data_IF_808192519449
#
_entry.id   IF_808192519449
#
_cell.length_a   1.000
_cell.length_b   1.000
_cell.length_c   1.000
_cell.angle_alpha   90.00
_cell.angle_beta   90.00
_cell.angle_gamma   90.00
#
_symmetry.space_group_name_H-M   'P 1'
#
loop_
_entity.id
_entity.type
_entity.pdbx_description
1 polymer ?
#
# COMPACT_ATOMS: atom_id res chain seq x y z
N UNK A 1 37.33 -16.48 13.90
CA UNK A 1 36.49 -16.43 13.07
C UNK A 1 35.10 -16.81 13.21
N UNK A 2 33.58 -16.45 13.46
CA UNK A 2 32.69 -16.24 13.58
C UNK A 2 32.24 -16.39 12.68
N UNK A 3 31.86 -17.37 11.62
CA UNK A 3 31.20 -17.42 10.61
C UNK A 3 29.77 -17.67 10.94
N UNK A 4 28.33 -16.55 12.04
CA UNK A 4 27.50 -16.86 11.61
C UNK A 4 26.78 -16.95 11.25
N UNK A 5 26.29 -18.27 10.01
CA UNK A 5 25.59 -18.37 9.07
C UNK A 5 24.34 -16.92 8.59
N UNK A 6 24.61 -16.30 7.76
CA UNK A 6 23.87 -15.12 7.52
C UNK A 6 22.68 -15.96 7.02
N UNK A 7 21.64 -15.39 7.98
CA UNK A 7 20.12 -15.85 7.77
C UNK A 7 20.06 -15.97 6.96
N UNK A 8 19.12 -16.55 5.95
CA UNK A 8 18.41 -16.42 4.89
C UNK A 8 16.76 -16.05 4.67
N UNK A 9 17.10 -14.36 4.56
CA UNK A 9 15.74 -13.78 4.48
C UNK A 9 14.84 -13.84 3.12
N UNK A 10 13.59 -13.87 3.16
CA UNK A 10 12.62 -13.96 2.43
C UNK A 10 11.92 -12.59 1.97
N UNK A 11 12.32 -12.48 0.47
CA UNK A 11 11.43 -11.24 -0.06
C UNK A 11 9.89 -11.07 -1.11
N UNK A 12 8.71 -11.10 -0.60
CA UNK A 12 7.25 -12.33 -0.95
C UNK A 12 6.99 -10.62 -1.69
N UNK A 13 6.83 -10.72 -3.35
CA UNK A 13 6.56 -9.94 -4.21
C UNK A 13 4.85 -9.94 -4.09
N UNK A 14 3.73 -9.56 -4.16
CA UNK A 14 2.37 -9.91 -4.47
C UNK A 14 2.27 -9.60 -5.76
N UNK A 15 1.37 -10.13 -6.56
CA UNK A 15 0.84 -9.29 -8.13
C UNK A 15 -0.08 -8.10 -7.39
N UNK A 16 0.11 -7.42 -8.52
CA UNK A 16 -1.33 -6.38 -8.49
C UNK A 16 -0.71 -5.49 -9.89
N UNK A 17 -0.22 -6.02 -11.02
CA UNK A 17 -0.59 -4.86 -12.25
C UNK A 17 0.31 -3.71 -12.01
N UNK A 18 0.10 -2.70 -12.50
CA UNK A 18 0.35 -1.07 -12.31
C UNK A 18 0.85 -0.85 -10.96
N UNK A 19 0.26 -1.82 -10.12
CA UNK A 19 0.76 -1.18 -8.14
C UNK A 19 2.02 -2.00 -8.03
N UNK A 20 2.98 -2.89 -9.15
CA UNK A 20 4.16 -2.90 -8.75
C UNK A 20 5.15 -1.77 -9.05
N UNK A 21 5.10 -0.63 -9.17
CA UNK A 21 5.46 0.44 -8.91
C UNK A 21 5.67 0.79 -7.24
N UNK A 22 4.77 0.06 -6.53
CA UNK A 22 5.12 0.33 -5.42
C UNK A 22 6.19 -0.47 -4.45
N UNK A 23 6.47 -1.82 -5.29
CA UNK A 23 7.66 -2.29 -4.78
C UNK A 23 8.73 -1.92 -4.72
N UNK A 24 9.07 -1.16 -6.18
CA UNK A 24 10.87 -0.83 -6.52
C UNK A 24 10.84 0.87 -5.24
N UNK A 25 9.99 1.41 -4.42
CA UNK A 25 10.03 1.97 -3.29
C UNK A 25 10.66 1.28 -1.72
N UNK A 26 9.73 0.17 -2.01
CA UNK A 26 9.92 -0.90 -0.85
C UNK A 26 11.46 -1.64 -0.96
N UNK A 27 11.61 -1.85 -1.98
CA UNK A 27 13.18 -2.24 -2.68
C UNK A 27 14.20 -0.91 -2.44
N UNK A 28 14.17 -0.11 -2.87
CA UNK A 28 15.00 1.07 -2.37
C UNK A 28 14.97 1.89 -0.86
N UNK A 29 14.05 1.61 -0.37
CA UNK A 29 14.28 1.61 1.32
C UNK A 29 14.86 0.59 1.89
N UNK A 30 14.72 -1.06 1.29
CA UNK A 30 15.70 -1.79 2.17
C UNK A 30 16.97 -1.95 1.58
N UNK A 31 17.22 -1.20 0.24
CA UNK A 31 18.70 -1.46 0.27
C UNK A 31 19.41 -0.30 1.20
N UNK A 32 19.09 1.04 1.51
CA UNK A 32 18.86 1.73 2.28
C UNK A 32 18.91 1.86 3.67
N UNK A 33 18.69 0.62 4.18
CA UNK A 33 18.75 -0.16 5.73
C UNK A 33 19.75 -1.34 5.77
N UNK A 34 20.18 -1.45 4.77
CA UNK A 34 20.97 -2.72 4.61
C UNK A 34 20.14 -4.35 4.37
N UNK A 35 19.14 -4.08 4.55
CA UNK A 35 18.45 -5.60 3.93
C UNK A 35 18.25 -6.21 2.72
N UNK A 36 19.34 -7.07 2.83
CA UNK A 36 19.42 -8.18 1.00
C UNK A 36 18.58 -9.24 1.41
N UNK A 37 17.65 -9.79 0.19
CA UNK A 37 17.10 -10.79 0.40
C UNK A 37 18.36 -11.85 0.12
N UNK A 38 17.71 -13.63 0.56
CA UNK A 38 18.63 -14.82 0.40
C UNK A 38 17.48 -15.76 -0.52
N UNK A 39 16.35 -15.42 -0.42
CA UNK A 39 15.09 -15.74 -1.68
C UNK A 39 14.66 -14.82 -1.33
N UNK A 40 13.55 -14.77 -3.40
CA UNK A 40 12.76 -13.68 -3.52
C UNK A 40 11.75 -14.89 -4.08
N UNK A 41 10.36 -14.47 -4.14
CA UNK A 41 9.23 -15.22 -4.54
C UNK A 41 8.37 -14.00 -4.73
N UNK A 42 7.51 -14.40 -6.27
CA UNK A 42 6.78 -13.50 -6.52
C UNK A 42 5.50 -13.83 -7.40
N UNK A 43 4.64 -13.22 -7.46
CA UNK A 43 3.49 -13.81 -8.41
C UNK A 43 3.05 -12.83 -9.53
N UNK A 44 2.83 -12.83 -10.91
CA UNK A 44 2.87 -11.24 -11.42
C UNK A 44 3.63 -9.89 -11.82
N UNK A 45 3.40 -8.77 -11.62
CA UNK A 45 4.43 -8.27 -11.46
C UNK A 45 5.42 -7.94 -10.47
N UNK A 46 4.95 -9.32 -9.27
CA UNK A 46 6.21 -9.18 -8.41
C UNK A 46 6.73 -10.70 -8.69
N UNK A 47 6.92 -10.94 -9.63
CA UNK A 47 7.85 -11.86 -10.52
C UNK A 47 8.53 -11.18 -11.14
N UNK A 48 8.41 -10.41 -12.00
CA UNK A 48 9.10 -9.28 -12.78
C UNK A 48 9.71 -8.50 -11.84
N UNK A 49 9.52 -7.95 -10.82
CA UNK A 49 10.04 -6.78 -9.99
C UNK A 49 10.97 -7.93 -9.49
N UNK A 50 10.70 -8.80 -8.89
CA UNK A 50 11.63 -9.83 -8.09
C UNK A 50 12.91 -10.15 -8.71
N UNK A 51 12.59 -10.85 -10.47
CA UNK A 51 13.93 -10.97 -11.26
C UNK A 51 14.90 -9.86 -11.01
N UNK A 52 14.26 -8.35 -11.79
CA UNK A 52 14.95 -7.82 -11.21
C UNK A 52 15.64 -7.25 -9.91
N UNK A 53 15.14 -7.54 -9.21
CA UNK A 53 15.42 -7.88 -7.57
C UNK A 53 17.14 -8.56 -7.60
N UNK A 54 16.59 -9.63 -8.25
CA UNK A 54 17.97 -10.70 -7.98
C UNK A 54 19.20 -10.13 -8.81
N UNK A 55 18.77 -9.52 -9.99
CA UNK A 55 19.72 -9.05 -11.11
C UNK A 55 20.13 -7.87 -10.93
N UNK A 56 19.57 -7.40 -9.60
CA UNK A 56 20.54 -5.94 -9.32
C UNK A 56 19.80 -4.90 -10.23
N UNK A 57 19.12 -4.75 -10.82
CA UNK A 57 18.34 -3.77 -12.02
C UNK A 57 17.91 -2.76 -11.67
N UNK A 58 18.10 -2.22 -10.06
CA UNK A 58 17.40 -0.92 -9.24
C UNK A 58 16.79 -0.02 -10.30
N UNK A 59 18.23 0.26 -10.82
CA UNK A 59 17.67 1.80 -11.90
C UNK A 59 16.62 1.15 -13.07
N UNK A 60 16.61 0.26 -13.94
CA UNK A 60 16.13 -0.56 -14.78
C UNK A 60 14.89 -0.45 -14.46
N UNK A 61 14.34 -0.96 -13.21
CA UNK A 61 12.66 -1.56 -12.86
C UNK A 61 12.25 0.04 -12.54
N UNK A 62 12.94 0.85 -11.77
CA UNK A 62 12.69 2.38 -11.47
C UNK A 62 12.25 3.49 -13.15
N UNK A 63 13.00 3.34 -13.68
CA UNK A 63 13.02 3.74 -14.70
C UNK A 63 11.82 3.21 -16.53
N UNK A 64 11.81 1.67 -15.76
CA UNK A 64 10.37 1.15 -16.58
C UNK A 64 9.28 1.93 -16.25
N UNK A 65 9.10 1.76 -14.51
CA UNK A 65 7.62 1.80 -14.72
C UNK A 65 7.64 3.84 -14.47
N UNK A 66 8.81 4.37 -14.58
CA UNK A 66 8.54 6.21 -14.72
C UNK A 66 8.29 6.05 -16.13
N UNK A 67 8.72 5.20 -17.37
CA UNK A 67 8.20 5.75 -18.35
C UNK A 67 6.89 4.85 -18.89
N UNK A 68 6.67 3.18 -18.94
CA UNK A 68 5.66 2.93 -18.92
C UNK A 68 4.21 3.32 -19.04
N UNK A 69 3.12 3.79 -20.09
CA UNK A 69 2.28 4.33 -20.53
C UNK A 69 1.13 3.43 -20.93
N UNK A 70 0.01 3.15 -20.53
CA UNK A 70 -1.22 2.52 -20.98
C UNK A 70 -2.58 3.93 -21.61
N UNK A 71 -2.24 4.08 -22.65
CA UNK A 71 -3.12 4.87 -23.26
C UNK A 71 -4.49 4.67 -23.41
N UNK A 72 -5.52 3.13 -23.27
CA UNK A 72 -6.27 2.83 -23.29
C UNK A 72 -6.94 1.44 -22.62
N UNK A 73 -7.16 1.89 -21.43
CA UNK A 73 -7.49 0.65 -20.46
C UNK A 73 -9.03 0.37 -19.99
N UNK A 74 -9.24 -0.07 -20.16
CA UNK A 74 -10.58 -0.46 -19.52
C UNK A 74 -10.61 -0.64 -18.15
N UNK A 75 -11.32 0.08 -16.97
CA UNK A 75 -11.89 0.49 -15.54
C UNK A 75 -11.90 -1.22 -15.86
N UNK A 76 -11.60 -1.96 -14.56
CA UNK A 76 -12.09 -3.00 -14.02
C UNK A 76 -12.99 -3.18 -12.87
N UNK A 77 -14.71 -3.55 -13.21
CA UNK A 77 -15.44 -3.54 -12.24
C UNK A 77 -14.98 -3.81 -10.95
N UNK A 78 -15.46 -3.45 -9.34
CA UNK A 78 -15.04 -3.38 -8.13
C UNK A 78 -15.51 -4.80 -7.97
N UNK A 79 -14.09 -5.77 -7.35
CA UNK A 79 -14.37 -6.82 -6.91
C UNK A 79 -15.82 -7.75 -6.24
N UNK A 80 -16.67 -6.61 -5.86
CA UNK A 80 -18.01 -6.84 -4.98
C UNK A 80 -18.97 -6.62 -6.07
N UNK A 81 -18.81 -6.05 -7.51
CA UNK A 81 -19.45 -6.57 -8.22
C UNK A 81 -20.11 -7.74 -8.85
N UNK A 82 -21.54 -8.10 -8.94
CA UNK A 82 -22.23 -8.71 -9.41
C UNK A 82 -21.65 -9.58 -10.86
N UNK A 83 -21.38 -10.92 -10.62
CA UNK A 83 -21.94 -10.91 -11.98
C UNK A 83 -21.55 -10.97 -13.45
N UNK A 84 -23.10 -9.77 -13.15
CA UNK A 84 -23.29 -9.76 -14.90
C UNK A 84 -22.30 -8.60 -15.44
N UNK A 85 -21.59 -7.55 -13.86
CA UNK A 85 -21.08 -6.69 -14.57
C UNK A 85 -19.24 -7.13 -15.14
N UNK A 86 -19.11 -8.15 -14.42
CA UNK A 86 -17.83 -9.38 -14.57
C UNK A 86 -18.35 -9.62 -16.16
N UNK A 87 -18.79 -10.40 -16.14
CA UNK A 87 -19.96 -10.89 -17.31
C UNK A 87 -19.83 -9.71 -18.83
N UNK A 88 -20.07 -8.73 -18.55
CA UNK A 88 -19.61 -7.72 -19.71
C UNK A 88 -18.22 -7.17 -19.85
N UNK A 89 -17.20 -7.18 -18.84
CA UNK A 89 -16.34 -7.02 -19.00
C UNK A 89 -15.56 -7.85 -19.37
N UNK A 90 -15.77 -9.05 -19.13
CA UNK A 90 -15.11 -10.45 -19.80
C UNK A 90 -15.51 -10.91 -21.32
N UNK A 91 -16.60 -10.22 -21.54
CA UNK A 91 -17.17 -10.66 -22.74
C UNK A 91 -16.13 -9.76 -24.03
N UNK A 92 -16.29 -8.06 -23.04
CA UNK A 92 -15.26 -7.12 -23.94
C UNK A 92 -14.16 -7.22 -24.43
N UNK A 93 -13.44 -7.86 -23.07
CA UNK A 93 -11.81 -8.66 -23.75
C UNK A 93 -11.89 -9.13 -24.47
N UNK A 94 -12.58 -10.49 -24.20
CA UNK A 94 -12.85 -11.79 -25.16
C UNK A 94 -12.80 -11.25 -26.92
N UNK A 95 -13.70 -9.81 -26.85
CA UNK A 95 -14.27 -9.88 -27.92
C UNK A 95 -13.23 -8.53 -29.04
N UNK A 96 -12.62 -7.87 -28.20
CA UNK A 96 -11.41 -7.41 -28.42
C UNK A 96 -10.04 -8.17 -28.61
N UNK A 97 -9.98 -9.37 -28.11
CA UNK A 97 -8.50 -10.18 -28.09
C UNK A 97 -8.01 -10.04 -26.89
N UNK A 98 -8.31 -9.48 -26.12
CA UNK A 98 -7.12 -8.73 -24.59
C UNK A 98 -6.59 -7.37 -24.84
N UNK A 99 -5.50 -6.85 -24.04
CA UNK A 99 -4.33 -6.67 -24.32
C UNK A 99 -3.62 -6.72 -25.21
N UNK A 100 -2.99 -5.64 -25.62
CA UNK A 100 -1.92 -6.34 -26.17
C UNK A 100 -0.70 -6.16 -25.62
N UNK A 101 0.11 -7.77 -25.22
CA UNK A 101 1.22 -7.93 -24.61
C UNK A 101 2.76 -7.56 -25.15
N UNK A 102 2.85 -7.22 -26.14
CA UNK A 102 3.85 -7.00 -26.79
C UNK A 102 4.50 -6.04 -25.86
N UNK A 103 3.99 -4.77 -25.17
CA UNK A 103 5.03 -4.06 -24.42
C UNK A 103 5.61 -5.06 -23.13
N UNK A 104 4.95 -6.05 -22.69
CA UNK A 104 5.41 -6.49 -21.77
C UNK A 104 6.67 -7.63 -21.85
N UNK A 105 6.42 -8.46 -22.99
CA UNK A 105 7.20 -9.34 -24.02
C UNK A 105 8.91 -8.22 -24.17
N UNK A 106 8.45 -7.12 -24.55
CA UNK A 106 9.51 -6.03 -25.24
C UNK A 106 10.69 -6.01 -23.92
N UNK A 107 9.65 -5.85 -22.21
CA UNK A 107 10.15 -5.57 -21.23
C UNK A 107 11.26 -6.98 -20.90
N UNK A 108 10.29 -7.86 -20.77
CA UNK A 108 11.02 -9.08 -20.27
C UNK A 108 12.08 -9.39 -20.63
N UNK A 109 12.08 -9.28 -22.35
CA UNK A 109 13.42 -9.14 -23.31
C UNK A 109 14.42 -8.46 -22.97
N UNK A 110 14.38 -7.28 -22.66
CA UNK A 110 15.10 -6.63 -22.42
C UNK A 110 15.44 -6.42 -20.66
N UNK A 111 14.86 -6.83 -19.96
CA UNK A 111 15.24 -6.97 -18.14
C UNK A 111 16.14 -8.55 -17.61
N UNK A 112 15.49 -9.33 -18.39
CA UNK A 112 16.08 -11.24 -18.28
C UNK A 112 17.08 -11.35 -19.16
N UNK A 113 18.04 -11.31 -18.35
CA UNK A 113 19.04 -12.40 -18.24
C UNK A 113 19.34 -13.66 -17.20
N UNK A 114 18.52 -14.67 -18.15
CA UNK A 114 18.36 -16.01 -17.22
C UNK A 114 19.16 -16.47 -16.89
N UNK A 115 21.04 -16.39 -17.27
CA UNK A 115 21.96 -17.34 -16.89
C UNK A 115 22.36 -16.60 -15.78
N UNK A 116 22.47 -15.26 -15.65
CA UNK A 116 22.66 -14.06 -14.73
C UNK A 116 21.94 -14.11 -13.14
N UNK A 117 20.69 -14.24 -13.30
CA UNK A 117 19.71 -14.53 -12.22
C UNK A 117 19.90 -16.23 -11.85
N UNK A 118 20.23 -17.52 -12.62
CA UNK A 118 20.61 -18.93 -12.41
C UNK A 118 22.06 -18.46 -11.67
N UNK A 119 22.40 -17.95 -12.02
CA UNK A 119 24.20 -17.41 -10.98
C UNK A 119 24.17 -17.13 -10.16
N UNK A 120 22.79 -16.43 -9.58
CA UNK A 120 22.72 -15.41 -8.13
C UNK A 120 22.52 -16.16 -7.29
N UNK A 121 23.55 -15.85 -6.12
CA UNK A 121 23.29 -16.62 -4.85
C UNK A 121 22.11 -16.07 -3.89
N UNK A 122 21.28 -15.54 -4.36
CA UNK A 122 19.75 -14.71 -4.34
C UNK A 122 18.70 -16.01 -4.75
N UNK A 123 18.48 -17.19 -4.19
CA UNK A 123 17.15 -17.69 -4.94
C UNK A 123 15.76 -17.27 -4.74
N UNK A 124 15.53 -18.02 -6.72
CA UNK A 124 13.96 -17.45 -7.01
C UNK A 124 13.00 -18.35 -7.02
N UNK A 125 11.94 -18.05 -7.14
CA UNK A 125 10.75 -18.56 -7.09
C UNK A 125 9.50 -17.37 -8.10
N UNK A 126 8.73 -18.36 -8.84
CA UNK A 126 7.14 -17.85 -8.70
C UNK A 126 6.23 -18.48 -9.27
N UNK A 127 4.78 -18.25 -9.50
CA UNK A 127 3.62 -19.16 -8.98
C UNK A 127 2.80 -18.11 -10.44
N UNK A 128 2.48 -19.70 -11.45
CA UNK A 128 1.52 -19.82 -12.30
C UNK A 128 0.94 -20.49 -12.48
N UNK A 129 -0.50 -21.07 -13.17
CA UNK A 129 -1.75 -21.76 -12.58
C UNK A 129 -1.65 -22.07 -14.37
N UNK A 130 -1.94 -23.56 -14.57
CA UNK A 130 -2.33 -24.20 -15.46
C UNK A 130 -4.05 -23.49 -15.91
N UNK A 131 -4.29 -23.14 -16.75
CA UNK A 131 -5.47 -23.14 -17.27
C UNK A 131 -6.82 -24.29 -17.43
N UNK A 132 -6.09 -24.89 -17.63
CA UNK A 132 -7.28 -26.74 -17.47
C UNK A 132 -6.82 -27.23 -16.30
N UNK A 133 -8.21 -26.40 -15.46
CA UNK A 133 -7.88 -27.76 -14.12
C UNK A 133 -7.23 -26.97 -12.51
N UNK A 134 -7.06 -25.52 -13.12
CA UNK A 134 -6.86 -24.63 -12.63
C UNK A 134 -5.48 -25.02 -11.77
N UNK A 135 -4.54 -25.82 -12.08
CA UNK A 135 -3.70 -26.70 -11.29
C UNK A 135 -2.66 -25.35 -11.05
N UNK A 136 -2.17 -25.30 -9.72
CA UNK A 136 -1.25 -24.14 -9.40
C UNK A 136 0.28 -24.86 -9.67
N UNK A 137 0.78 -23.90 -10.08
CA UNK A 137 2.60 -24.01 -10.46
C UNK A 137 3.45 -23.02 -9.53
N UNK A 138 3.73 -23.72 -8.67
CA UNK A 138 4.52 -22.50 -7.28
C UNK A 138 6.18 -23.33 -7.85
N UNK A 139 6.65 -22.45 -8.56
CA UNK A 139 7.82 -22.99 -9.45
C UNK A 139 9.70 -22.01 -8.68
N UNK A 140 10.22 -22.89 -8.30
CA UNK A 140 11.82 -22.76 -7.97
C UNK A 140 12.52 -22.41 -9.41
N UNK A 141 13.17 -21.71 -9.38
CA UNK A 141 14.15 -21.41 -10.97
C UNK A 141 15.04 -22.88 -11.21
N UNK A 142 15.23 -23.45 -10.82
CA UNK A 142 15.97 -25.00 -10.79
C UNK A 142 14.40 -25.82 -11.29
N UNK A 143 13.46 -26.01 -11.21
CA UNK A 143 12.37 -26.39 -11.63
C UNK A 143 11.63 -25.92 -13.02
N UNK A 144 12.37 -24.71 -13.37
CA UNK A 144 12.11 -23.99 -14.96
C UNK A 144 13.18 -24.48 -15.54
N UNK A 145 12.48 -25.31 -16.78
CA UNK A 145 14.24 -25.95 -17.64
C UNK A 145 14.90 -24.61 -18.48
N UNK A 146 16.21 -24.56 -18.46
CA UNK A 146 16.64 -23.47 -19.06
C UNK A 146 16.31 -23.17 -20.35
N UNK A 147 16.21 -21.59 -20.62
CA UNK A 147 15.85 -21.04 -21.75
C UNK A 147 14.01 -20.82 -22.05
N UNK A 148 13.73 -21.43 -20.77
CA UNK A 148 12.11 -21.08 -20.66
C UNK A 148 11.55 -20.17 -19.52
N UNK A 149 12.35 -19.22 -19.10
CA UNK A 149 12.13 -18.24 -17.67
C UNK A 149 11.21 -17.24 -18.52
N UNK A 150 11.70 -16.43 -19.45
CA UNK A 150 11.01 -15.41 -19.70
C UNK A 150 9.29 -15.68 -19.93
N UNK A 151 8.74 -17.24 -20.53
CA UNK A 151 7.59 -17.73 -20.79
C UNK A 151 7.06 -18.26 -19.54
N UNK A 152 7.77 -18.53 -18.35
CA UNK A 152 6.93 -18.43 -17.01
C UNK A 152 6.94 -17.31 -15.76
N UNK A 153 7.71 -15.98 -16.59
CA UNK A 153 7.46 -14.91 -16.04
C UNK A 153 6.22 -14.27 -17.02
N UNK A 154 5.81 -14.47 -18.07
CA UNK A 154 5.10 -13.84 -18.70
C UNK A 154 3.42 -14.91 -18.51
N UNK A 155 4.18 -16.02 -18.21
CA UNK A 155 2.76 -16.87 -18.02
C UNK A 155 2.34 -16.54 -16.61
N UNK A 156 3.37 -15.90 -15.53
CA UNK A 156 3.21 -15.94 -14.21
C UNK A 156 2.03 -14.34 -14.05
N UNK A 157 2.06 -13.34 -15.25
CA UNK A 157 1.55 -12.16 -15.39
C UNK A 157 -0.13 -12.32 -16.10
N UNK A 158 -0.30 -13.37 -16.74
CA UNK A 158 -1.08 -13.92 -18.03
C UNK A 158 -2.44 -13.46 -17.29
N UNK A 159 -2.63 -12.22 -16.98
CA UNK A 159 -4.52 -12.16 -16.29
C UNK A 159 -5.71 -12.23 -17.02
N UNK A 160 -6.25 -13.08 -17.57
CA UNK A 160 -7.52 -13.52 -18.23
C UNK A 160 -8.64 -13.17 -17.59
N UNK A 161 -9.53 -12.23 -18.38
CA UNK A 161 -9.64 -12.46 -19.68
C UNK A 161 -8.05 -11.08 -20.16
N UNK A 162 -7.96 -10.44 -19.40
CA UNK A 162 -7.24 -9.15 -20.01
C UNK A 162 -6.15 -8.86 -20.75
N UNK A 163 -5.27 -9.99 -20.12
CA UNK A 163 -4.33 -10.48 -20.93
C UNK A 163 -4.50 -12.11 -20.77
N UNK A 164 -4.29 -12.17 -22.30
CA UNK A 164 -4.22 -13.56 -23.07
C UNK A 164 -3.61 -14.77 -21.99
N UNK A 165 -3.85 -16.08 -22.18
CA UNK A 165 -3.59 -16.96 -21.93
C UNK A 165 -1.80 -17.72 -22.19
N UNK A 166 -0.97 -17.74 -21.45
CA UNK A 166 0.42 -17.90 -21.94
C UNK A 166 0.71 -19.74 -22.27
N UNK A 167 1.09 -20.11 -23.39
CA UNK A 167 1.45 -21.20 -24.21
C UNK A 167 2.68 -21.42 -23.86
N UNK A 168 3.00 -22.64 -23.04
CA UNK A 168 4.36 -23.23 -23.12
C UNK A 168 4.35 -24.49 -22.98
N UNK A 169 5.04 -25.38 -24.03
CA UNK A 169 4.93 -26.49 -24.57
C UNK A 169 3.50 -27.18 -24.63
N UNK A 170 2.49 -26.39 -25.62
CA UNK A 170 1.43 -26.69 -25.58
C UNK A 170 0.22 -26.51 -24.44
N UNK A 171 0.96 -26.13 -23.02
CA UNK A 171 0.39 -26.40 -22.01
C UNK A 171 -0.17 -24.78 -21.89
N UNK A 172 -1.27 -24.18 -21.62
CA UNK A 172 -1.84 -22.61 -21.23
C UNK A 172 -1.70 -22.86 -19.55
N UNK A 173 -1.21 -21.58 -19.46
CA UNK A 173 -0.70 -20.84 -18.30
C UNK A 173 -1.63 -19.81 -17.85
N UNK A 174 -2.01 -19.44 -16.83
CA UNK A 174 -2.52 -18.48 -15.70
C UNK A 174 -1.61 -17.67 -15.48
N UNK A 175 -2.06 -16.07 -14.89
CA UNK A 175 -1.61 -15.35 -13.95
C UNK A 175 -1.37 -16.47 -12.40
N UNK A 176 -0.41 -16.09 -12.10
CA UNK A 176 -0.27 -17.60 -10.43
C UNK A 176 -1.42 -16.76 -9.32
N UNK A 177 -1.87 -15.49 -9.78
CA UNK A 177 -3.12 -14.49 -8.66
C UNK A 177 -3.93 -15.20 -9.05
N UNK A 178 -4.52 -16.48 -9.52
CA UNK A 178 -5.29 -16.78 -9.46
C UNK A 178 -5.51 -18.71 -8.18
N UNK A 179 -4.60 -18.50 -8.01
CA UNK A 179 -4.26 -19.55 -6.81
C UNK A 179 -3.45 -18.99 -5.34
N UNK A 180 -2.69 -18.15 -5.61
CA UNK A 180 -1.31 -17.79 -4.54
C UNK A 180 -0.64 -16.51 -5.14
N UNK A 181 -1.40 -14.95 -4.63
CA UNK A 181 -1.25 -13.87 -5.21
C UNK A 181 0.34 -13.67 -3.67
N UNK A 182 0.51 -14.37 -2.61
CA UNK A 182 1.31 -14.06 -1.89
C UNK A 182 2.26 -15.20 -1.66
N UNK A 183 3.55 -15.82 -1.89
CA UNK A 183 3.84 -17.02 -2.08
C UNK A 183 4.77 -17.44 -0.78
N UNK A 184 4.90 -16.93 0.25
CA UNK A 184 5.32 -17.57 1.51
C UNK A 184 5.71 -18.64 1.92
N UNK A 185 4.98 -19.52 1.27
CA UNK A 185 5.42 -21.33 1.72
C UNK A 185 6.60 -21.61 0.20
N UNK A 186 6.65 -21.03 -0.85
CA UNK A 186 7.24 -21.11 -1.71
C UNK A 186 8.95 -20.75 -0.68
N UNK A 187 8.78 -19.06 -0.40
CA UNK A 187 9.88 -18.67 0.01
C UNK A 187 10.27 -19.21 1.32
N UNK A 188 9.85 -19.99 2.09
CA UNK A 188 9.87 -20.95 2.88
C UNK A 188 10.43 -22.64 2.46
N UNK A 189 10.18 -22.66 1.00
CA UNK A 189 10.69 -23.66 0.82
C UNK A 189 12.10 -23.42 -0.18
N UNK A 190 12.24 -22.00 -0.35
CA UNK A 190 13.93 -21.46 -0.82
C UNK A 190 14.47 -21.46 0.45
N UNK A 191 14.09 -21.51 1.47
CA UNK A 191 15.51 -22.03 2.54
C UNK A 191 14.79 -20.34 3.22
N UNK A 192 13.80 -19.44 3.35
CA UNK A 192 13.80 -18.21 4.08
C UNK A 192 13.68 -19.01 5.76
N UNK A 193 13.87 -17.85 6.35
CA UNK A 193 14.30 -17.79 7.90
C UNK A 193 13.23 -16.49 8.29
N UNK A 194 12.86 -15.95 7.96
CA UNK A 194 12.49 -14.76 8.08
C UNK A 194 11.81 -13.95 6.66
N UNK A 195 10.46 -13.69 6.64
CA UNK A 195 9.95 -12.26 5.66
C UNK A 195 9.49 -11.37 5.63
N UNK A 196 9.78 -10.57 4.36
CA UNK A 196 9.08 -9.23 4.09
C UNK A 196 8.76 -9.42 2.77
N UNK A 197 6.49 -9.46 3.53
CA UNK A 197 6.14 -9.73 2.57
C UNK A 197 5.38 -8.28 1.71
N UNK A 198 5.56 -7.84 0.63
CA UNK A 198 4.83 -6.58 0.14
C UNK A 198 3.82 -6.75 -0.82
N UNK A 199 2.55 -6.55 -0.11
CA UNK A 199 1.37 -6.44 -0.22
C UNK A 199 0.62 -5.03 -1.07
N UNK A 200 0.44 -5.69 -2.55
CA UNK A 200 0.02 -4.59 -3.23
C UNK A 200 -1.91 -4.65 -3.59
N UNK A 201 -2.39 -4.98 -2.09
CA UNK A 201 -4.08 -5.61 -2.14
C UNK A 201 -4.64 -5.71 -3.71
N UNK A 202 -3.63 -6.52 -4.73
CA UNK A 202 -4.06 -7.20 -5.92
C UNK A 202 -5.56 -8.50 -6.36
N UNK A 203 -5.82 -8.13 -7.35
CA UNK A 203 -7.04 -9.01 -7.68
C UNK A 203 -6.09 -10.50 -7.48
N UNK A 204 -6.91 -11.58 -6.68
CA UNK A 204 -6.49 -12.59 -7.00
C UNK A 204 -6.50 -13.37 -5.25
N UNK A 205 -6.08 -14.90 -5.56
CA UNK A 205 -5.94 -15.69 -3.89
C UNK A 205 -4.95 -15.40 -3.56
N UNK A 206 -5.17 -14.53 -1.70
CA UNK A 206 -3.73 -14.86 -1.16
C UNK A 206 -4.04 -15.62 0.03
N UNK A 207 -3.08 -16.87 0.07
CA UNK A 207 -3.05 -17.99 0.98
C UNK A 207 -2.78 -17.57 2.35
N UNK A 208 -3.15 -17.91 3.33
CA UNK A 208 -2.75 -17.38 4.65
C UNK A 208 -1.64 -18.12 4.88
N UNK A 209 -0.77 -16.95 5.38
CA UNK A 209 0.61 -17.64 5.72
C UNK A 209 0.95 -18.53 7.37
N UNK A 210 1.07 -19.85 6.85
CA UNK A 210 0.91 -21.14 7.81
C UNK A 210 2.05 -21.53 7.79
N UNK A 211 3.56 -20.59 7.32
CA UNK A 211 5.18 -20.62 7.60
C UNK A 211 5.53 -21.13 8.76
N UNK A 212 4.92 -20.22 9.58
CA UNK A 212 5.86 -20.41 11.75
C UNK A 212 6.63 -18.79 11.42
N UNK A 213 7.33 -18.45 10.42
CA UNK A 213 8.28 -17.51 10.22
C UNK A 213 7.58 -16.29 10.51
N UNK A 214 8.98 -15.56 11.26
CA UNK A 214 8.98 -14.28 11.52
C UNK A 214 8.35 -13.04 10.07
N UNK A 215 7.65 -12.57 10.35
CA UNK A 215 7.22 -11.92 9.14
C UNK A 215 6.45 -10.73 9.18
N UNK A 216 7.23 -9.84 8.47
CA UNK A 216 6.87 -8.33 8.83
C UNK A 216 5.99 -8.14 7.34
N UNK A 217 4.78 -7.42 7.32
CA UNK A 217 4.04 -7.20 5.96
C UNK A 217 4.15 -5.32 5.76
N UNK A 218 4.36 -5.02 4.56
CA UNK A 218 4.48 -4.03 4.01
C UNK A 218 3.52 -3.58 3.15
N UNK A 219 2.38 -2.74 3.64
CA UNK A 219 0.99 -2.54 2.57
C UNK A 219 1.08 -0.81 3.01
N UNK A 220 0.51 -0.59 1.76
CA UNK A 220 0.12 0.75 1.90
C UNK A 220 -1.24 0.72 2.51
N UNK A 221 -1.61 2.23 3.60
CA UNK A 221 -2.67 2.52 4.03
C UNK A 221 -3.52 3.39 2.75
N UNK A 222 -2.79 3.85 1.90
CA UNK A 222 -3.67 4.37 0.95
C UNK A 222 -3.62 3.53 -0.60
N UNK A 223 -4.48 4.34 -1.39
CA UNK A 223 -4.73 3.68 -2.41
C UNK A 223 -3.78 3.73 -3.54
N UNK A 224 -3.15 2.73 -4.15
CA UNK A 224 -2.25 2.31 -4.99
C UNK A 224 -2.59 2.93 -6.40
N UNK A 225 -3.93 2.92 -6.78
CA UNK A 225 -4.80 3.15 -8.34
C UNK A 225 -4.84 1.39 -8.65
N UNK A 226 -5.59 1.87 -10.11
CA UNK A 226 -6.22 0.42 -10.78
C UNK A 226 -4.85 -0.67 -11.02
N UNK A 227 -4.93 -1.42 -11.33
CA UNK A 227 -4.10 -2.80 -11.23
C UNK A 227 -4.24 -2.40 -12.99
N UNK A 228 -4.83 -2.09 -13.64
CA UNK A 228 -4.43 -2.18 -14.95
C UNK A 228 -3.91 -0.69 -16.04
N UNK A 229 -4.08 0.20 -15.15
CA UNK A 229 -3.41 2.04 -15.58
C UNK A 229 -2.39 1.85 -15.43
N UNK A 230 -1.42 1.97 -15.83
CA UNK A 230 -0.20 2.40 -15.98
C UNK A 230 0.54 3.88 -16.20
N UNK A 231 0.38 4.61 -15.27
CA UNK A 231 0.51 6.22 -15.43
C UNK A 231 1.70 6.72 -14.17
N UNK A 232 3.14 7.21 -15.23
CA UNK A 232 3.92 7.36 -14.62
C UNK A 232 4.13 8.39 -13.21
N UNK A 233 2.96 9.48 -13.24
CA UNK A 233 2.99 10.03 -11.90
C UNK A 233 2.43 8.74 -10.70
N UNK A 234 1.51 8.27 -10.53
CA UNK A 234 1.01 6.86 -9.98
C UNK A 234 1.70 6.38 -9.59
N UNK A 235 2.40 5.73 -10.70
CA UNK A 235 3.98 5.37 -10.23
C UNK A 235 5.11 5.77 -9.31
N UNK A 236 5.58 6.94 -9.34
CA UNK A 236 6.23 8.15 -8.70
C UNK A 236 5.88 7.99 -7.39
N UNK A 237 4.23 8.41 -7.36
CA UNK A 237 3.64 8.04 -5.70
C UNK A 237 3.37 6.98 -5.09
N UNK A 238 3.24 6.30 -5.70
CA UNK A 238 3.91 4.51 -5.36
C UNK A 238 4.92 4.07 -4.84
N UNK A 239 6.02 4.02 -5.90
CA UNK A 239 7.07 4.43 -4.94
C UNK A 239 7.38 5.21 -3.85
N UNK A 240 6.96 6.20 -3.74
CA UNK A 240 7.16 7.11 -2.47
C UNK A 240 6.44 6.10 -0.96
N UNK A 241 5.17 6.21 -0.86
CA UNK A 241 4.57 5.07 -0.61
C UNK A 241 5.44 4.12 0.02
N UNK A 242 5.76 3.33 -0.96
CA UNK A 242 6.08 1.55 -0.50
C UNK A 242 7.55 2.05 0.18
N UNK A 243 8.34 3.08 -0.23
CA UNK A 243 9.49 3.50 0.51
C UNK A 243 9.49 4.05 2.19
N UNK A 244 7.84 5.05 2.30
CA UNK A 244 8.32 5.13 3.55
C UNK A 244 7.60 4.42 4.66
N UNK A 245 6.22 3.34 3.91
CA UNK A 245 5.95 2.50 4.44
C UNK A 245 6.89 1.09 4.89
N UNK A 246 7.78 0.66 4.28
CA UNK A 246 8.88 0.06 4.79
C UNK A 246 9.79 0.88 5.89
N UNK A 247 10.10 1.72 5.48
CA UNK A 247 10.83 2.83 6.91
C UNK A 247 9.85 2.70 8.15
N UNK A 248 8.83 2.90 7.79
CA UNK A 248 7.93 2.58 9.09
C UNK A 248 7.55 0.99 9.42
N UNK A 249 7.72 0.22 8.55
CA UNK A 249 7.70 -0.54 9.06
C UNK A 249 9.52 -1.37 9.96
N UNK A 250 10.14 -0.59 9.47
CA UNK A 250 11.40 -1.12 10.31
C UNK A 250 11.51 0.13 11.42
N UNK A 251 10.69 1.13 12.09
CA UNK A 251 10.30 1.64 13.44
C UNK A 251 12.00 3.10 12.80
N UNK A 252 11.59 3.65 11.42
CA UNK A 252 12.27 5.00 10.77
C UNK A 252 11.97 5.87 10.98
N UNK A 253 9.94 5.71 10.73
CA UNK A 253 9.62 7.07 10.67
C UNK A 253 8.26 6.49 11.13
N UNK A 254 7.63 7.18 11.80
CA UNK A 254 6.22 7.33 12.57
C UNK A 254 5.15 7.62 11.99
N UNK A 255 4.04 7.59 12.73
CA UNK A 255 2.46 7.86 12.08
C UNK A 255 2.13 6.63 11.47
N UNK A 256 0.70 6.88 11.16
CA UNK A 256 0.00 5.70 10.59
C UNK A 256 -0.29 5.46 8.73
N UNK A 257 -0.91 6.60 8.76
CA UNK A 257 -1.16 6.80 7.00
C UNK A 257 0.32 8.02 6.83
N UNK A 258 0.53 9.17 7.38
CA UNK A 258 1.68 9.65 6.70
C UNK A 258 2.86 9.17 7.29
N UNK A 259 3.64 9.47 6.88
CA UNK A 259 5.37 9.73 7.30
C UNK A 259 5.84 10.75 7.64
N UNK A 260 5.96 10.34 9.30
CA UNK A 260 6.42 11.40 10.07
C UNK A 260 7.77 11.22 10.66
N UNK A 261 8.82 11.91 10.81
CA UNK A 261 10.12 11.99 11.00
C UNK A 261 10.14 11.79 12.53
N UNK A 262 11.14 11.03 13.21
CA UNK A 262 11.49 10.54 14.30
C UNK A 262 11.89 12.01 15.11
N UNK A 263 13.35 12.27 14.93
CA UNK A 263 13.76 13.36 15.44
C UNK A 263 12.74 14.52 16.00
N UNK A 264 12.50 14.69 17.04
CA UNK A 264 11.53 15.85 17.74
C UNK A 264 10.23 15.58 17.92
N UNK A 265 9.90 14.10 16.66
CA UNK A 265 8.30 14.25 16.88
C UNK A 265 7.68 13.56 18.24
N UNK A 266 8.25 13.28 19.13
CA UNK A 266 7.21 12.70 19.85
C UNK A 266 7.11 13.54 20.81
N UNK A 267 7.88 14.54 20.94
CA UNK A 267 7.68 15.61 21.96
C UNK A 267 6.52 16.68 20.96
N UNK A 268 6.56 17.02 19.97
CA UNK A 268 6.09 18.02 18.58
C UNK A 268 4.57 16.71 18.89
N UNK A 269 3.92 15.69 18.54
CA UNK A 269 2.86 15.35 18.88
C UNK A 269 2.75 15.05 20.68
N UNK A 270 3.31 15.10 21.55
CA UNK A 270 2.71 15.58 22.50
C UNK A 270 2.00 16.78 22.92
N UNK A 271 2.32 17.41 22.41
CA UNK A 271 2.70 19.01 22.31
C UNK A 271 1.07 19.35 21.60
N UNK A 272 0.86 18.68 20.22
CA UNK A 272 -0.33 18.78 19.43
C UNK A 272 -1.45 17.96 20.87
N UNK A 273 -1.63 16.60 21.28
CA UNK A 273 -2.17 16.24 21.93
C UNK A 273 -2.63 17.01 23.23
N UNK A 274 -1.36 17.82 24.00
CA UNK A 274 -1.86 19.14 24.96
C UNK A 274 -2.84 20.00 24.74
N UNK A 275 -2.97 20.53 23.33
CA UNK A 275 -3.51 21.39 23.05
C UNK A 275 -5.06 20.56 22.11
N UNK A 276 -4.77 19.32 22.21
CA UNK A 276 -6.26 18.76 21.49
C UNK A 276 -7.32 18.18 22.60
N UNK A 277 -6.38 17.48 23.43
CA UNK A 277 -7.50 16.78 24.65
C UNK A 277 -8.06 17.69 25.49
N UNK A 278 -7.83 18.63 26.00
CA UNK A 278 -8.68 19.83 26.77
C UNK A 278 -9.81 19.92 25.96
N UNK A 279 -9.82 20.33 24.49
CA UNK A 279 -10.57 20.81 23.84
C UNK A 279 -11.29 19.65 23.04
N UNK A 280 -11.66 18.26 23.41
CA UNK A 280 -12.44 17.16 23.04
C UNK A 280 -12.94 16.46 24.15
N UNK A 281 -12.37 16.80 25.14
CA UNK A 281 -12.79 16.39 26.70
C UNK A 281 -14.10 17.75 27.13
N UNK A 282 -13.57 19.02 27.01
CA UNK A 282 -15.06 20.04 27.02
C UNK A 282 -15.97 19.60 25.94
N UNK A 283 -16.16 19.36 24.77
CA UNK A 283 -16.74 19.10 23.96
C UNK A 283 -17.70 17.43 24.29
N UNK A 284 -16.96 16.89 24.44
CA UNK A 284 -17.56 15.28 24.80
C UNK A 284 -18.43 15.68 25.86
N UNK A 285 -18.88 16.64 27.06
CA UNK A 285 -19.10 16.24 27.91
C UNK A 285 -20.07 17.51 27.99
N UNK A 286 -19.74 18.56 26.99
CA UNK A 286 -21.00 19.05 26.84
C UNK A 286 -21.99 18.91 25.16
N UNK A 287 -21.83 17.98 24.80
CA UNK A 287 -21.67 18.09 23.01
C UNK A 287 -21.88 16.25 23.45
N UNK A 288 -21.89 15.37 23.97
CA UNK A 288 -21.43 13.59 24.15
C UNK A 288 -21.95 13.09 22.32
N UNK A 289 -23.55 13.89 22.26
CA UNK A 289 -23.94 13.13 20.70
C UNK A 289 -22.98 13.73 19.74
N UNK A 290 -22.45 15.22 19.18
CA UNK A 290 -21.71 15.41 18.50
C UNK A 290 -20.49 14.45 18.72
N UNK A 291 -19.64 14.63 19.43
CA UNK A 291 -18.23 13.97 19.34
C UNK A 291 -18.17 11.87 19.54
N UNK A 292 -19.10 11.37 19.91
CA UNK A 292 -19.17 9.97 20.04
C UNK A 292 -18.78 9.32 18.73
N UNK A 293 -19.49 10.18 17.42
CA UNK A 293 -19.15 9.22 16.12
C UNK A 293 -17.88 9.85 15.70
N UNK A 294 -17.17 10.76 15.94
CA UNK A 294 -15.86 11.37 15.82
C UNK A 294 -14.89 10.10 16.52
N UNK A 295 -15.12 10.38 17.89
CA UNK A 295 -14.40 9.22 18.72
C UNK A 295 -14.36 7.48 18.24
N UNK A 296 -15.42 7.70 17.55
CA UNK A 296 -16.33 5.69 17.12
C UNK A 296 -15.08 5.89 15.66
N UNK A 297 -15.37 7.21 15.02
CA UNK A 297 -14.42 7.04 13.58
C UNK A 297 -13.10 6.46 13.90
N UNK A 298 -12.35 7.38 14.66
CA UNK A 298 -10.96 7.52 15.11
C UNK A 298 -10.84 5.83 15.39
N UNK A 299 -11.32 5.28 17.03
CA UNK A 299 -11.35 4.11 17.05
C UNK A 299 -10.96 3.06 16.41
N UNK A 300 -12.36 2.91 15.15
CA UNK A 300 -12.88 2.06 14.43
C UNK A 300 -11.34 2.16 13.29
N UNK A 301 -11.05 3.41 13.23
CA UNK A 301 -9.67 2.98 11.82
C UNK A 301 -8.12 2.59 12.24
N UNK A 302 -8.22 2.22 14.05
CA UNK A 302 -7.08 1.20 14.38
C UNK A 302 -5.97 1.87 14.52
N UNK A 303 -5.30 3.41 14.52
CA UNK A 303 -4.44 3.87 14.42
C UNK A 303 -3.61 3.45 15.77
N UNK A 304 -2.45 2.81 15.29
CA UNK A 304 -1.08 2.55 16.49
C UNK A 304 -0.54 4.06 16.96
N UNK A 305 -0.27 5.09 16.20
CA UNK A 305 0.44 6.21 16.28
C UNK A 305 -0.56 6.99 17.27
N UNK A 306 -1.61 6.68 18.74
CA UNK A 306 -2.47 7.09 18.85
C UNK A 306 -2.07 8.73 19.34
N UNK A 307 -0.86 9.33 19.65
CA UNK A 307 -0.88 10.85 19.91
C UNK A 307 -1.41 11.47 18.11
N UNK A 308 -0.49 10.53 17.23
CA UNK A 308 -1.15 11.74 15.81
C UNK A 308 -2.50 11.45 15.18
N UNK A 309 -2.88 10.30 15.58
CA UNK A 309 -4.08 9.91 15.09
C UNK A 309 -5.44 10.95 14.69
N UNK A 310 -5.40 11.86 15.56
CA UNK A 310 -6.62 13.02 15.39
C UNK A 310 -5.84 14.06 14.29
N UNK A 311 -4.89 13.99 14.33
CA UNK A 311 -3.95 15.40 13.02
C UNK A 311 -3.79 14.12 12.07
N UNK A 312 -3.50 13.34 11.30
CA UNK A 312 -3.78 12.37 10.48
C UNK A 312 -4.90 11.83 9.77
N UNK A 313 -6.02 11.78 10.75
CA UNK A 313 -7.35 11.49 10.06
C UNK A 313 -8.15 12.91 9.90
N UNK A 314 -7.86 13.75 10.24
CA UNK A 314 -7.55 15.61 9.72
C UNK A 314 -7.22 15.43 8.50
N UNK A 315 -5.74 15.21 8.34
CA UNK A 315 -5.39 15.54 7.10
C UNK A 315 -5.80 14.90 6.05
N UNK A 316 -6.03 13.35 6.69
CA UNK A 316 -6.50 12.58 5.34
C UNK A 316 -7.60 12.97 4.93
N UNK A 317 -8.59 12.85 5.52
CA UNK A 317 -9.85 13.97 5.29
C UNK A 317 -10.12 15.33 4.72
N UNK A 318 -8.91 16.16 4.66
CA UNK A 318 -8.80 17.15 3.82
C UNK A 318 -7.84 16.97 2.49
N UNK A 319 -7.41 15.89 2.01
CA UNK A 319 -6.66 15.68 0.79
C UNK A 319 -5.38 15.70 1.22
N UNK A 320 -4.25 16.11 2.13
CA UNK A 320 -2.95 16.14 2.71
C UNK A 320 -2.41 14.89 1.40
N UNK A 321 -1.18 15.11 1.22
CA UNK A 321 -0.43 14.57 -0.08
C UNK A 321 0.09 13.65 1.50
N UNK A 322 0.34 12.36 0.87
CA UNK A 322 0.89 11.02 2.12
C UNK A 322 2.18 10.68 1.45
N UNK A 323 2.67 11.63 -0.35
CA UNK A 323 3.68 10.90 -0.65
C UNK A 323 5.13 11.89 -0.57
N UNK A 324 5.15 12.21 0.93
CA UNK A 324 6.09 13.37 1.71
C UNK A 324 6.59 12.87 2.93
N UNK A 325 7.62 12.82 3.03
CA UNK A 325 7.60 12.96 4.73
C UNK A 325 7.52 14.37 5.50
N UNK A 326 6.75 13.92 6.30
CA UNK A 326 6.68 15.52 7.76
C UNK A 326 7.63 15.18 8.64
N UNK A 327 7.32 16.79 9.27
CA UNK A 327 7.44 16.98 10.54
C UNK A 327 5.79 17.13 11.38
N UNK A 328 5.90 16.98 12.34
CA UNK A 328 4.47 17.05 12.77
C UNK A 328 3.88 18.75 12.94
N UNK A 329 5.23 19.70 12.47
CA UNK A 329 4.93 20.90 12.44
C UNK A 329 4.14 21.49 10.86
N UNK A 330 5.05 20.89 10.08
CA UNK A 330 4.94 20.87 8.83
C UNK A 330 3.28 19.90 8.59
N UNK A 331 3.23 18.61 9.26
CA UNK A 331 1.72 18.09 8.76
C UNK A 331 0.62 18.69 9.49
N UNK A 332 0.85 20.14 10.50
CA UNK A 332 -0.72 20.56 11.22
C UNK A 332 -0.82 22.10 9.81
N UNK A 333 0.42 22.78 9.08
CA UNK A 333 0.58 23.44 8.57
C UNK A 333 -0.56 23.17 7.13
N UNK A 334 0.24 21.49 6.34
CA UNK A 334 -0.42 21.23 5.41
C UNK A 334 -1.87 21.18 5.24
N UNK A 335 -2.19 20.77 6.93
CA UNK A 335 -3.53 20.45 7.13
C UNK A 335 -4.74 21.59 6.64
N UNK A 336 -3.86 22.53 7.47
CA UNK A 336 -4.45 24.40 7.74
C UNK A 336 -4.48 24.62 6.39
N UNK A 337 -3.26 24.36 5.43
CA UNK A 337 -3.42 24.81 4.03
C UNK A 337 -4.67 24.59 2.71
N UNK A 338 -5.24 22.98 3.79
CA UNK A 338 -5.78 21.99 2.71
C UNK A 338 -7.24 22.41 3.08
N UNK A 339 -7.65 22.41 4.23
CA UNK A 339 -8.97 22.41 5.01
C UNK A 339 -9.62 23.50 4.59
N UNK A 340 -10.86 23.56 4.39
CA UNK A 340 -12.03 24.54 4.16
C UNK A 340 -12.60 24.91 5.26
N UNK A 341 -11.23 26.11 5.48
CA UNK A 341 -11.94 26.58 7.20
C UNK A 341 -12.84 27.34 7.41
N UNK A 342 -13.60 27.67 5.71
CA UNK A 342 -14.77 28.68 6.03
C UNK A 342 -16.22 27.74 6.37
N UNK A 343 -16.09 26.78 5.94
CA UNK A 343 -17.17 25.16 6.64
C UNK A 343 -16.46 24.88 7.45
N UNK A 344 -15.23 24.64 7.68
CA UNK A 344 -15.02 24.47 9.37
C UNK A 344 -15.32 25.29 10.92
N UNK A 345 -15.42 26.96 10.41
CA UNK A 345 -15.98 27.96 11.17
C UNK A 345 -17.39 27.45 11.63
N UNK A 346 -18.09 27.07 10.78
CA UNK A 346 -19.33 26.82 11.05
C UNK A 346 -19.39 25.88 12.98
N UNK A 347 -18.63 25.35 12.66
CA UNK A 347 -18.54 24.39 14.00
C UNK A 347 -17.87 25.63 15.06
N UNK A 348 -17.42 26.78 15.23
CA UNK A 348 -16.72 27.04 16.23
C UNK A 348 -17.87 27.25 17.48
N UNK A 349 -19.30 27.44 17.30
CA UNK A 349 -19.96 28.05 18.36
C UNK A 349 -20.15 26.69 19.29
N UNK A 350 -19.36 25.57 19.14
CA UNK A 350 -19.56 24.35 19.94
C UNK A 350 -18.27 24.30 20.77
N UNK A 351 -17.68 25.56 20.33
CA UNK A 351 -15.92 25.27 21.22
C UNK A 351 -15.96 26.55 22.23
N UNK A 352 -16.80 27.51 21.96
CA UNK A 352 -16.93 28.64 22.98
C UNK A 352 -17.68 28.53 24.32
N UNK A 353 -17.27 28.88 24.95
CA UNK A 353 -18.10 28.86 26.60
C UNK A 353 -19.21 29.43 26.44
N UNK A 354 -20.87 28.87 26.35
CA UNK A 354 -21.91 29.91 26.78
C UNK A 354 -23.38 28.63 27.05
N UNK A 355 -23.99 29.38 27.27
CA UNK A 355 -25.48 28.74 27.47
C UNK A 355 -25.80 27.64 26.36
N UNK A 356 -25.94 26.10 26.64
CA UNK A 356 -26.74 25.58 25.73
C UNK A 356 -28.53 26.35 25.25
N UNK A 357 -28.29 26.22 23.61
CA UNK A 357 -29.68 27.08 23.12
C UNK A 357 -29.82 25.97 21.77
N UNK A 358 -31.65 26.04 21.17
CA UNK A 358 -31.33 25.39 20.37
C UNK A 358 -31.01 25.35 19.09
N UNK A 359 -30.28 26.36 18.71
CA UNK A 359 -29.40 26.68 17.80
C UNK A 359 -28.13 25.75 17.79
N UNK A 360 -27.55 25.77 19.10
CA UNK A 360 -26.61 24.69 19.31
C UNK A 360 -26.77 22.66 19.67
N UNK A 361 -27.64 22.90 19.52
CA UNK A 361 -28.47 21.58 20.01
C UNK A 361 -28.48 21.00 18.17
N UNK A 362 -28.96 21.85 17.41
CA UNK A 362 -29.01 21.23 15.69
C UNK A 362 -27.39 21.16 15.13
N UNK A 363 -26.49 22.14 15.20
CA UNK A 363 -25.26 21.87 15.44
C UNK A 363 -24.56 20.88 15.53
N UNK A 364 -24.96 20.17 16.92
CA UNK A 364 -24.42 19.12 17.71
C UNK A 364 -24.91 17.89 17.07
N UNK A 365 -26.16 18.52 16.04
CA UNK A 365 -26.91 16.78 15.49
C UNK A 365 -25.80 16.85 14.27
N UNK A 366 -25.83 18.35 13.54
CA UNK A 366 -25.35 18.46 12.22
C UNK A 366 -23.61 17.51 12.52
N UNK A 367 -22.92 18.02 13.49
CA UNK A 367 -21.49 17.36 13.70
C UNK A 367 -21.36 16.18 13.76
N UNK A 368 -22.57 15.45 14.09
CA UNK A 368 -22.89 13.94 14.70
C UNK A 368 -23.24 12.71 13.26
N UNK A 369 -23.50 13.90 12.71
CA UNK A 369 -23.78 13.05 10.73
C UNK A 369 -22.53 13.56 9.77
N UNK A 370 -22.13 14.51 10.33
CA UNK A 370 -20.66 14.73 9.92
C UNK A 370 -19.17 14.56 10.78
N UNK A 371 -18.79 13.12 11.44
CA UNK A 371 -17.54 13.08 11.56
C UNK A 371 -16.52 13.23 11.79
N UNK A 372 -16.08 13.26 10.28
CA UNK A 372 -14.83 13.47 9.34
C UNK A 372 -14.33 14.99 9.27
N UNK A 373 -15.83 15.71 9.17
CA UNK A 373 -15.37 17.09 8.94
C UNK A 373 -15.53 17.47 10.24
N UNK A 374 -16.32 17.47 11.63
CA UNK A 374 -16.14 17.89 12.32
C UNK A 374 -14.86 17.52 13.70
N UNK A 375 -14.55 16.31 13.14
CA UNK A 375 -13.18 15.73 13.78
C UNK A 375 -11.91 17.10 12.97
N UNK A 376 -11.85 17.70 11.51
CA UNK A 376 -11.18 18.36 11.07
C UNK A 376 -11.21 19.84 12.03
N UNK A 377 -12.40 19.75 12.16
CA UNK A 377 -12.92 21.48 12.81
C UNK A 377 -12.28 21.21 14.48
N UNK A 378 -12.29 20.07 15.29
CA UNK A 378 -11.10 20.07 16.50
C UNK A 378 -10.13 20.34 16.33
N UNK A 379 -9.47 19.68 15.54
CA UNK A 379 -8.01 19.48 15.01
C UNK A 379 -7.41 21.42 14.71
N UNK A 380 -8.56 22.07 13.23
CA UNK A 380 -8.34 23.18 13.68
C UNK A 380 -8.46 24.33 14.52
N UNK A 381 -9.39 23.59 15.53
CA UNK A 381 -9.29 24.81 17.07
C UNK A 381 -8.14 24.32 17.49
N UNK A 382 -7.81 22.94 18.07
CA UNK A 382 -6.79 22.96 18.81
C UNK A 382 -5.66 23.73 18.08
N UNK A 383 -5.32 24.04 16.89
CA UNK A 383 -4.21 24.42 16.16
C UNK A 383 -4.45 25.93 16.31
N UNK A 384 -5.38 26.33 16.21
CA UNK A 384 -5.50 27.91 15.81
C UNK A 384 -6.52 28.90 17.23
N UNK A 385 -7.06 27.95 17.86
CA UNK A 385 -7.42 28.60 19.07
C UNK A 385 -6.83 28.74 19.88
N UNK A 386 -6.94 29.35 20.88
CA UNK A 386 -6.26 30.08 22.59
C UNK A 386 -5.71 28.86 23.22
N UNK A 387 -4.41 28.80 23.25
CA UNK A 387 -4.32 28.09 24.54
C UNK A 387 -5.17 27.58 25.77
N UNK A 388 -6.23 26.65 25.92
CA UNK A 388 -6.79 26.51 27.02
C UNK A 388 -6.16 26.31 28.19
N UNK A 389 -5.98 27.28 29.08
CA UNK A 389 -5.47 27.20 30.42
C UNK A 389 -5.17 25.62 30.84
N UNK A 390 -4.11 25.34 31.52
CA UNK A 390 -3.89 24.22 32.24
C UNK A 390 -4.61 24.31 33.55
N UNK A 391 -5.93 23.34 33.16
CA UNK A 391 -6.35 22.71 34.63
C UNK A 391 -5.65 22.58 35.74
N UNK A 392 -4.90 23.24 36.70
CA UNK A 392 -3.98 23.25 37.67
C UNK A 392 -5.07 21.89 38.93
N UNK A 393 -4.66 20.78 38.76
CA UNK A 393 -5.43 19.63 39.45
C UNK A 393 -5.77 19.91 40.96
#
# INVERSE_FOLDING_TARGET
>A
MDTAAKVCRGLVLAGGGARGSYQVGVWRALDELGWTAGAVTGTSVGCLNGAMYVLGQYETARDMWLTIRSEDVMELPDPAAGPRAWGEVVRQFVAEGGLDISPLEGIVARVLDEDALRASPVRFGLVTVEKRGLRPRELTLDEIPQGQLADYLLASAAFYPAMPARSIDGVEYLDGGYSNNMPTGLAARLGAEELVCVDLEGLGFTKPNRTGLPTTVIRSHWELGDILRFDPAVARRNMTLGYYDTLRAFGRVRGDAYPVALPGGEAAAAEFRARFDPLQEAVKARWPAAHIPAALALALAGWKDEPLAPLEAAAEAAGVDPARLYTVAELEEAFLAACDAGRLAGFDPLFEQGEKNAGSAALAARAALLPHLFLQALVRRALTGPLVPEVIA
#
